data_IF_025090407152
#
_entry.id   IF_025090407152
#
_cell.length_a   1.000
_cell.length_b   1.000
_cell.length_c   1.000
_cell.angle_alpha   90.00
_cell.angle_beta   90.00
_cell.angle_gamma   90.00
#
_symmetry.space_group_name_H-M   'P 1'
#
loop_
_entity.id
_entity.type
_entity.pdbx_description
1 polymer ?
#
# COMPACT_ATOMS: atom_id res chain seq x y z
N UNK A 1 2.47 9.91 11.30
CA UNK A 1 1.51 9.12 10.44
C UNK A 1 1.06 8.12 12.18
N UNK A 2 -0.16 7.57 12.04
CA UNK A 2 -0.80 6.24 13.02
C UNK A 2 0.17 5.18 12.88
N UNK A 3 -0.48 4.07 14.15
CA UNK A 3 0.02 2.64 14.15
C UNK A 3 1.32 2.40 13.58
N UNK A 4 2.08 1.98 12.14
CA UNK A 4 3.24 1.60 11.14
C UNK A 4 3.51 2.09 10.21
N UNK A 5 2.33 3.19 9.67
CA UNK A 5 2.88 3.80 8.50
C UNK A 5 4.09 4.55 8.34
N UNK A 6 5.23 4.09 8.07
CA UNK A 6 6.65 4.86 7.68
C UNK A 6 6.64 5.50 6.23
N UNK A 7 7.82 6.32 5.98
CA UNK A 7 8.20 7.26 5.33
C UNK A 7 9.07 6.67 4.30
N UNK A 8 9.36 6.57 3.44
CA UNK A 8 10.78 6.67 3.08
C UNK A 8 11.38 7.89 2.57
N UNK A 9 13.15 7.73 2.66
CA UNK A 9 13.41 8.91 2.66
C UNK A 9 12.88 9.87 1.13
N UNK A 10 13.16 11.45 2.08
CA UNK A 10 12.23 12.48 0.85
C UNK A 10 13.78 13.61 1.63
N UNK A 11 14.13 14.05 0.09
CA UNK A 11 14.98 15.56 0.38
C UNK A 11 14.63 16.06 -0.86
N UNK A 12 14.78 17.97 0.12
CA UNK A 12 13.96 18.86 -0.70
C UNK A 12 15.45 19.91 -0.49
N UNK A 13 15.55 20.48 -1.43
CA UNK A 13 17.01 21.50 -0.95
C UNK A 13 18.20 20.76 -0.57
N UNK A 14 18.74 19.64 -0.94
CA UNK A 14 19.79 18.69 -0.09
C UNK A 14 19.55 18.26 1.71
N UNK A 15 18.30 18.60 2.23
CA UNK A 15 17.64 17.91 3.57
C UNK A 15 16.65 17.12 3.03
N UNK A 16 17.11 16.18 4.16
CA UNK A 16 15.54 15.54 4.62
C UNK A 16 14.72 15.54 5.07
N UNK A 17 13.73 15.50 4.37
CA UNK A 17 11.88 15.92 5.21
C UNK A 17 11.49 14.53 5.75
N UNK A 18 11.19 14.94 6.78
CA UNK A 18 10.52 13.75 7.93
C UNK A 18 9.06 14.47 8.05
N UNK A 19 8.78 16.00 8.69
CA UNK A 19 7.94 16.58 9.42
C UNK A 19 7.14 16.72 8.08
N UNK A 20 5.84 17.43 8.23
CA UNK A 20 4.65 17.22 7.78
C UNK A 20 4.25 16.93 6.50
N UNK A 21 4.91 15.69 6.04
CA UNK A 21 4.73 14.27 5.14
C UNK A 21 3.83 13.70 5.38
N UNK A 22 3.05 12.78 4.68
CA UNK A 22 1.86 11.81 4.85
C UNK A 22 1.52 11.12 4.14
N UNK A 23 0.19 10.52 4.26
CA UNK A 23 -0.05 9.15 3.64
C UNK A 23 -1.16 9.24 2.32
N UNK A 24 -1.15 8.90 1.60
CA UNK A 24 -2.49 9.22 0.70
C UNK A 24 -4.09 8.16 0.97
N UNK A 25 -3.18 7.36 1.63
CA UNK A 25 -4.28 5.74 1.63
C UNK A 25 -3.67 4.72 2.00
N UNK A 26 -4.71 3.52 1.80
CA UNK A 26 -4.30 2.43 1.93
C UNK A 26 -5.17 1.51 0.60
N UNK A 27 -4.73 0.40 0.10
CA UNK A 27 -5.46 -0.54 -0.77
C UNK A 27 -5.28 -1.83 -0.29
N UNK A 28 -5.85 -2.75 0.41
CA UNK A 28 -5.18 -3.93 0.63
C UNK A 28 -5.74 -5.05 -0.25
N UNK A 29 -4.89 -5.94 0.05
CA UNK A 29 -4.64 -7.29 -0.71
C UNK A 29 -5.27 -8.37 -0.05
N UNK A 30 -6.55 -8.94 -0.29
CA UNK A 30 -6.66 -10.39 0.35
C UNK A 30 -5.99 -11.83 -0.08
N UNK A 31 -4.40 -11.38 0.18
CA UNK A 31 -3.97 -12.74 -0.30
C UNK A 31 -4.40 -14.65 -0.34
N UNK A 32 -4.91 -14.68 1.07
CA UNK A 32 -5.52 -15.97 0.84
C UNK A 32 -6.68 -16.25 -0.11
N UNK A 33 -7.38 -14.92 -0.03
CA UNK A 33 -8.45 -15.20 -1.02
C UNK A 33 -7.91 -15.53 -2.36
N UNK A 34 -7.11 -15.22 -2.61
CA UNK A 34 -6.38 -15.41 -4.27
C UNK A 34 -5.87 -16.70 -4.31
N UNK A 35 -4.69 -17.30 -2.84
CA UNK A 35 -4.58 -18.45 -2.97
C UNK A 35 -5.97 -19.76 -3.00
N UNK A 36 -6.81 -18.91 -2.57
CA UNK A 36 -8.13 -20.11 -2.39
C UNK A 36 -8.55 -20.21 -4.18
N UNK A 37 -8.76 -18.97 -4.51
CA UNK A 37 -8.86 -19.00 -6.11
C UNK A 37 -7.95 -19.23 -7.44
N UNK A 38 -6.96 -20.25 -6.39
CA UNK A 38 -5.56 -20.54 -7.51
C UNK A 38 -5.33 -22.01 -7.81
N UNK A 39 -5.22 -22.94 -8.71
CA UNK A 39 -5.33 -23.87 -9.12
C UNK A 39 -4.16 -24.38 -8.39
N UNK A 40 -2.96 -23.65 -8.50
CA UNK A 40 -1.12 -23.95 -8.12
C UNK A 40 -1.04 -22.41 -8.31
N UNK A 41 0.76 -21.98 -7.84
CA UNK A 41 1.38 -21.12 -7.34
C UNK A 41 1.58 -20.58 -8.74
N UNK A 42 1.42 -20.92 -9.79
CA UNK A 42 2.06 -20.50 -11.05
C UNK A 42 0.53 -19.46 -11.59
N UNK A 43 -0.68 -19.95 -11.02
CA UNK A 43 -2.12 -19.41 -11.37
C UNK A 43 -2.08 -18.36 -10.04
N UNK A 44 -1.76 -18.55 -9.01
CA UNK A 44 -1.71 -18.11 -8.01
C UNK A 44 -0.71 -16.49 -8.53
N UNK A 45 0.19 -16.50 -9.07
CA UNK A 45 0.96 -15.62 -8.94
C UNK A 45 0.43 -14.68 -10.24
N UNK A 46 0.26 -15.42 -11.33
CA UNK A 46 -0.73 -14.78 -12.50
C UNK A 46 -2.14 -13.78 -11.78
N UNK A 47 -2.57 -14.30 -11.16
CA UNK A 47 -4.13 -13.79 -10.46
C UNK A 47 -3.87 -12.36 -9.16
N UNK A 48 -2.47 -12.85 -8.78
CA UNK A 48 -2.01 -11.76 -7.81
C UNK A 48 -1.14 -10.29 -8.35
N UNK A 49 -1.17 -10.64 -9.96
CA UNK A 49 -0.77 -9.70 -11.00
C UNK A 49 -1.95 -8.92 -11.09
N UNK A 50 -2.98 -9.27 -11.48
CA UNK A 50 -4.23 -9.15 -11.72
C UNK A 50 -5.11 -7.92 -10.79
N UNK A 51 -4.57 -8.64 -9.50
CA UNK A 51 -5.16 -8.06 -8.68
C UNK A 51 -4.03 -6.81 -7.87
N UNK A 52 -2.84 -6.84 -8.47
CA UNK A 52 -2.23 -5.82 -8.41
C UNK A 52 -2.34 -4.34 -9.34
N UNK A 53 -2.69 -4.70 -10.20
CA UNK A 53 -2.85 -3.73 -11.44
C UNK A 53 -4.60 -3.27 -10.78
N UNK A 54 -5.77 -3.97 -10.53
CA UNK A 54 -6.63 -3.33 -10.32
C UNK A 54 -6.06 -2.45 -8.69
N UNK A 55 -5.41 -2.71 -7.75
CA UNK A 55 -5.62 -2.42 -6.43
C UNK A 55 -4.51 -0.95 -6.55
N UNK A 56 -3.45 -1.02 -7.79
CA UNK A 56 -3.22 0.50 -8.56
C UNK A 56 -4.08 1.28 -8.87
N UNK A 57 -5.11 0.64 -10.07
CA UNK A 57 -5.86 1.85 -10.57
C UNK A 57 -6.78 1.97 -8.81
N UNK A 58 -7.10 1.60 -7.88
CA UNK A 58 -8.03 1.81 -6.94
C UNK A 58 -7.23 3.37 -6.66
N UNK A 59 -5.92 3.06 -5.81
CA UNK A 59 -4.83 3.72 -4.96
C UNK A 59 -5.03 4.98 -5.86
N UNK A 60 -4.65 5.18 -7.78
CA UNK A 60 -4.45 6.28 -8.34
C UNK A 60 -5.88 6.58 -8.33
N UNK A 61 -6.77 6.42 -8.29
CA UNK A 61 -8.33 7.31 -8.49
C UNK A 61 -8.41 7.85 -6.88
N UNK A 62 -7.85 7.48 -6.25
CA UNK A 62 -8.15 8.23 -4.85
C UNK A 62 -6.55 9.64 -5.32
N UNK A 63 -5.59 9.35 -5.96
CA UNK A 63 -4.67 10.13 -6.02
C UNK A 63 -5.06 11.24 -6.98
N UNK A 64 -6.15 11.17 -8.13
CA UNK A 64 -6.69 11.49 -8.92
C UNK A 64 -7.83 12.35 -8.38
N UNK A 65 -9.03 12.26 -7.30
CA UNK A 65 -9.74 12.66 -6.86
C UNK A 65 -8.89 14.08 -5.61
N UNK A 66 -7.92 13.95 -5.63
CA UNK A 66 -7.10 15.32 -4.96
C UNK A 66 -6.14 16.59 -5.92
N UNK A 67 -6.00 15.75 -7.53
CA UNK A 67 -5.65 17.05 -8.27
C UNK A 67 -5.77 18.28 -8.39
N UNK A 68 -7.32 18.30 -8.09
CA UNK A 68 -8.07 19.54 -7.89
C UNK A 68 -8.54 20.51 -6.90
N UNK A 69 -8.63 19.39 -5.92
CA UNK A 69 -8.78 19.85 -4.19
C UNK A 69 -8.30 21.16 -3.48
N UNK A 70 -8.77 22.05 -2.94
CA UNK A 70 -8.28 23.75 -2.51
C UNK A 70 -7.97 23.28 -1.14
N UNK A 71 -6.94 23.98 -1.05
CA UNK A 71 -6.23 24.40 0.68
C UNK A 71 -6.77 24.40 1.27
N UNK A 72 -8.40 25.63 1.33
CA UNK A 72 -9.24 25.99 1.76
C UNK A 72 -9.74 24.74 2.53
N UNK A 73 -9.78 23.08 1.88
CA UNK A 73 -10.80 21.95 2.27
C UNK A 73 -10.54 21.79 3.60
N UNK A 74 -9.22 22.06 4.49
CA UNK A 74 -8.31 21.78 5.61
C UNK A 74 -7.45 22.60 6.07
N UNK A 75 -7.53 24.19 6.18
CA UNK A 75 -6.69 25.47 6.67
C UNK A 75 -5.63 24.57 7.46
N UNK A 76 -5.68 24.04 8.76
CA UNK A 76 -4.49 23.73 9.61
C UNK A 76 -3.70 22.66 9.04
N UNK A 77 -4.28 21.85 8.02
CA UNK A 77 -2.98 20.71 7.35
C UNK A 77 -2.37 21.73 6.38
N UNK A 78 -2.85 22.11 5.10
CA UNK A 78 -2.63 23.17 4.13
C UNK A 78 -2.12 24.45 3.78
N UNK A 79 -2.51 24.89 5.29
CA UNK A 79 -2.47 26.83 5.20
C UNK A 79 -1.67 27.00 6.29
N UNK A 80 -1.76 26.57 7.44
CA UNK A 80 -1.28 26.56 9.02
C UNK A 80 -0.05 25.48 8.95
N UNK A 81 0.70 24.91 8.26
CA UNK A 81 2.07 24.38 8.47
C UNK A 81 1.75 23.13 8.67
N UNK A 82 0.65 22.20 9.00
CA UNK A 82 0.85 20.91 9.64
C UNK A 82 1.01 19.74 8.96
N UNK A 83 1.13 20.09 7.43
CA UNK A 83 1.69 19.57 6.12
C UNK A 83 3.26 20.05 5.64
N UNK A 84 3.65 20.72 7.03
CA UNK A 84 5.07 21.66 6.45
C UNK A 84 5.39 22.46 4.72
N UNK A 85 4.04 23.07 4.73
CA UNK A 85 3.33 23.89 3.35
C UNK A 85 2.10 24.83 4.50
N UNK A 86 2.11 26.35 3.85
CA UNK A 86 1.61 27.11 4.07
C UNK A 86 1.05 27.56 2.35
N UNK A 87 -0.04 27.12 2.24
CA UNK A 87 -0.90 27.21 0.60
C UNK A 87 -2.15 28.33 0.96
N UNK A 88 -2.26 29.03 -0.06
CA UNK A 88 -3.14 30.01 -0.21
C UNK A 88 -4.41 29.83 -0.53
N UNK A 89 -5.58 29.81 0.31
CA UNK A 89 -6.75 29.38 0.32
C UNK A 89 -7.37 28.38 -1.44
N UNK A 90 -7.20 29.25 -2.30
CA UNK A 90 -7.10 28.63 -3.79
C UNK A 90 -6.25 28.02 -4.32
N UNK A 91 -5.36 27.55 -4.02
CA UNK A 91 -3.92 26.67 -3.94
C UNK A 91 -4.86 24.97 -4.47
N UNK A 92 -3.80 24.51 -5.43
CA UNK A 92 -3.80 22.81 -5.35
C UNK A 92 -3.49 21.98 -4.57
N UNK A 93 -3.98 21.16 -3.48
CA UNK A 93 -3.19 20.24 -2.64
C UNK A 93 -2.15 19.78 -3.27
N UNK A 94 -2.75 18.87 -4.48
CA UNK A 94 -2.39 17.96 -5.09
C UNK A 94 -1.02 18.09 -5.07
N UNK A 95 -0.02 19.11 -5.54
CA UNK A 95 1.23 19.46 -5.24
C UNK A 95 2.28 18.82 -4.35
N UNK A 96 1.58 19.29 -3.13
CA UNK A 96 2.69 18.51 -1.82
C UNK A 96 2.05 16.84 -1.58
N UNK A 97 2.23 16.26 -2.76
CA UNK A 97 2.03 14.84 -2.72
C UNK A 97 2.63 14.27 -3.40
N UNK A 98 3.46 14.99 -4.92
CA UNK A 98 3.96 14.74 -5.84
C UNK A 98 5.18 14.14 -5.36
N UNK A 99 5.94 13.45 -6.62
CA UNK A 99 7.41 13.67 -6.70
C UNK A 99 8.05 12.78 -5.08
N UNK A 100 7.24 11.76 -4.72
CA UNK A 100 7.41 10.81 -3.47
C UNK A 100 7.43 11.69 -1.83
N UNK A 101 7.23 12.85 -2.11
CA UNK A 101 6.68 13.36 -0.47
C UNK A 101 5.81 12.86 0.02
N UNK A 102 4.40 12.50 -0.87
CA UNK A 102 3.60 11.86 0.17
C UNK A 102 4.12 10.34 0.07
N UNK A 103 3.86 9.23 0.69
CA UNK A 103 3.61 7.63 0.67
C UNK A 103 2.07 7.12 -0.11
N UNK A 104 1.88 6.08 -0.53
CA UNK A 104 0.96 5.49 -1.09
C UNK A 104 1.21 3.99 -1.01
N UNK A 105 0.24 3.63 0.03
CA UNK A 105 -0.02 2.41 0.97
C UNK A 105 -0.26 0.97 0.03
N UNK A 106 0.50 -0.15 -0.63
CA UNK A 106 -0.38 -1.49 -0.92
C UNK A 106 -0.26 -1.85 0.37
N UNK A 107 -1.64 -2.41 0.77
CA UNK A 107 -2.12 -3.03 2.12
C UNK A 107 -1.60 -4.46 1.80
N UNK A 108 -1.12 -5.37 2.54
CA UNK A 108 -1.46 -7.29 2.28
C UNK A 108 -1.54 -7.77 3.97
N UNK A 109 -2.48 -8.68 3.89
CA UNK A 109 -2.41 -9.51 5.03
C UNK A 109 -2.39 -11.00 4.93
N UNK A 110 -2.57 -12.00 5.25
CA UNK A 110 -2.59 -13.10 5.52
C UNK A 110 -1.64 -13.68 4.85
N UNK A 111 -0.31 -13.45 4.92
CA UNK A 111 0.51 -14.60 4.43
C UNK A 111 0.89 -16.01 4.98
N UNK A 112 0.38 -16.46 6.14
CA UNK A 112 -0.01 -17.85 6.73
C UNK A 112 -0.60 -18.40 6.34
N UNK A 113 -1.91 -17.91 6.00
CA UNK A 113 -3.34 -18.56 5.62
C UNK A 113 -3.25 -18.87 4.01
N UNK A 114 -2.38 -17.73 3.53
CA UNK A 114 -1.85 -17.57 1.63
C UNK A 114 -1.30 -19.12 1.51
N UNK A 115 0.04 -19.46 2.08
CA UNK A 115 0.62 -20.49 2.23
C UNK A 115 0.11 -21.92 2.64
N UNK A 116 -0.90 -21.78 3.74
CA UNK A 116 -1.37 -22.92 4.18
C UNK A 116 -2.15 -23.42 2.97
N UNK A 117 -2.80 -22.66 2.37
CA UNK A 117 -3.94 -22.57 0.70
C UNK A 117 -3.78 -23.36 0.02
N UNK A 118 -2.18 -22.80 -0.30
CA UNK A 118 -1.34 -23.29 -1.51
C UNK A 118 -0.97 -24.56 -1.46
N UNK A 119 -0.39 -24.71 0.00
CA UNK A 119 0.52 -25.84 -0.34
C UNK A 119 0.35 -27.35 0.20
N UNK A 120 -0.15 -26.85 1.32
CA UNK A 120 -1.36 -27.50 2.53
C UNK A 120 -0.55 -28.62 3.23
N UNK A 121 0.69 -28.17 3.34
CA UNK A 121 2.12 -28.91 3.96
C UNK A 121 2.47 -28.47 5.04
N UNK A 122 1.99 -28.85 5.94
CA UNK A 122 2.68 -28.40 7.31
C UNK A 122 2.60 -27.10 7.60
N UNK A 123 3.66 -26.59 9.01
CA UNK A 123 3.39 -24.96 9.08
C UNK A 123 4.54 -24.16 8.75
N UNK A 124 4.23 -23.09 8.45
CA UNK A 124 5.24 -22.17 7.87
C UNK A 124 6.37 -21.73 8.50
N UNK A 125 5.99 -22.03 10.28
CA UNK A 125 7.33 -21.58 10.75
C UNK A 125 8.06 -22.99 10.63
N UNK A 126 7.91 -24.34 11.15
CA UNK A 126 8.77 -25.06 11.04
C UNK A 126 9.39 -25.49 9.55
N UNK A 127 8.88 -24.88 8.53
CA UNK A 127 8.77 -25.44 7.04
C UNK A 127 9.79 -24.50 6.58
N UNK A 128 11.45 -24.60 6.25
CA UNK A 128 12.18 -23.51 5.30
C UNK A 128 11.61 -22.67 4.13
N UNK A 129 11.48 -24.19 3.39
CA UNK A 129 10.89 -23.50 1.78
C UNK A 129 9.92 -22.71 1.92
N UNK A 130 8.81 -23.54 3.14
CA UNK A 130 7.41 -22.61 3.06
C UNK A 130 7.80 -21.05 3.52
N UNK A 131 8.67 -20.56 4.83
CA UNK A 131 8.87 -19.18 4.70
C UNK A 131 9.50 -18.62 3.46
N UNK A 132 10.35 -19.43 2.68
CA UNK A 132 11.27 -18.33 1.23
C UNK A 132 9.70 -18.33 0.43
N UNK A 133 8.75 -18.94 0.53
CA UNK A 133 7.08 -18.84 -0.83
C UNK A 133 6.79 -17.94 -0.04
N UNK A 134 6.26 -17.62 1.60
CA UNK A 134 5.90 -16.28 1.98
C UNK A 134 6.83 -15.12 1.94
N UNK A 135 8.12 -15.23 1.71
CA UNK A 135 9.02 -13.96 1.17
C UNK A 135 9.35 -13.39 0.13
N UNK A 136 8.69 -14.89 -0.75
CA UNK A 136 8.77 -14.72 -2.23
C UNK A 136 7.88 -13.54 -2.82
N UNK A 137 6.30 -13.89 -2.03
CA UNK A 137 5.27 -13.20 -1.95
C UNK A 137 5.36 -11.91 -1.70
N UNK A 138 6.08 -11.67 -0.70
CA UNK A 138 6.13 -10.50 0.32
C UNK A 138 7.61 -9.31 -1.23
N UNK A 139 8.40 -10.18 -1.51
CA UNK A 139 9.42 -9.39 -2.38
C UNK A 139 8.80 -9.68 -3.77
N UNK A 140 7.66 -10.26 -4.63
CA UNK A 140 7.34 -9.99 -5.79
C UNK A 140 6.35 -8.19 -5.64
N UNK A 141 5.55 -8.34 -4.23
CA UNK A 141 4.48 -7.16 -4.26
C UNK A 141 5.62 -6.01 -3.67
N UNK A 142 6.29 -6.07 -3.18
CA UNK A 142 7.56 -5.18 -2.66
C UNK A 142 8.13 -4.84 -4.31
N UNK A 143 8.72 -5.79 -5.34
CA UNK A 143 8.84 -5.11 -6.90
C UNK A 143 7.44 -4.71 -7.33
N UNK A 144 6.93 -4.95 -7.15
CA UNK A 144 5.16 -4.10 -7.75
C UNK A 144 5.00 -2.86 -7.14
N UNK A 145 5.33 -2.55 -6.27
CA UNK A 145 5.32 -0.48 -5.27
C UNK A 145 6.09 0.01 -5.81
N UNK A 146 7.65 -0.51 -6.02
CA UNK A 146 9.02 0.10 -6.84
C UNK A 146 8.95 0.03 -7.93
N UNK A 147 8.45 -0.46 -8.97
CA UNK A 147 7.73 -0.24 -10.78
C UNK A 147 7.34 0.78 -10.47
N UNK A 148 5.98 0.93 -9.84
CA UNK A 148 4.77 2.06 -9.97
C UNK A 148 5.30 3.64 -9.24
N UNK A 149 6.17 3.30 -8.36
CA UNK A 149 6.85 4.29 -8.23
C UNK A 149 7.84 5.13 -9.32
N UNK A 150 8.71 4.20 -9.75
CA UNK A 150 9.15 4.52 -11.53
C UNK A 150 8.51 5.37 -11.86
N UNK A 151 7.39 4.29 -12.15
CA UNK A 151 6.33 4.69 -13.21
C UNK A 151 5.36 5.63 -13.34
N UNK A 152 5.26 6.43 -12.18
CA UNK A 152 4.45 7.58 -11.30
C UNK A 152 4.59 8.59 -10.56
N UNK A 153 5.89 8.71 -10.24
CA UNK A 153 6.08 9.42 -9.49
C UNK A 153 5.90 9.74 -8.32
N UNK A 154 4.86 8.82 -7.24
CA UNK A 154 4.64 8.67 -6.05
C UNK A 154 5.48 7.68 -5.61
N UNK A 155 5.30 7.79 -4.43
CA UNK A 155 6.03 7.22 -3.06
C UNK A 155 4.94 5.64 -2.89
N UNK A 156 4.65 5.23 -3.29
CA UNK A 156 4.21 4.04 -3.26
C UNK A 156 5.01 2.83 -2.30
N UNK A 157 4.44 2.13 -1.42
CA UNK A 157 4.96 1.70 0.09
C UNK A 157 4.64 0.24 0.06
N UNK A 158 5.26 -0.80 0.52
CA UNK A 158 4.35 -1.69 1.06
C UNK A 158 4.02 -1.74 2.75
N UNK A 159 2.34 -2.11 2.59
CA UNK A 159 1.98 -1.63 4.25
C UNK A 159 1.73 -3.32 4.53
N UNK A 160 2.40 -3.69 5.84
CA UNK A 160 1.63 -4.64 6.44
C UNK A 160 0.60 -4.36 7.12
N UNK A 161 -0.62 -4.16 6.57
CA UNK A 161 -2.10 -3.56 7.43
C UNK A 161 -2.15 -4.32 8.65
N UNK A 162 -2.20 -3.33 9.73
CA UNK A 162 -2.89 -3.36 10.99
C UNK A 162 -4.27 -4.17 11.03
N UNK A 163 -5.06 -4.16 10.44
CA UNK A 163 -5.96 -5.17 9.79
C UNK A 163 -7.02 -5.25 11.32
N UNK A 164 -7.27 -4.61 11.99
CA UNK A 164 -8.09 -5.01 13.63
C UNK A 164 -9.50 -5.78 13.32
N UNK A 165 -10.27 -5.01 12.09
CA UNK A 165 -11.51 -5.16 11.48
C UNK A 165 -11.29 -5.95 10.43
N UNK A 166 -10.28 -6.03 9.79
CA UNK A 166 -10.28 -6.41 8.12
C UNK A 166 -10.25 -8.03 8.25
N UNK A 167 -9.01 -8.68 9.03
CA UNK A 167 -9.03 -9.73 9.49
C UNK A 167 -10.37 -10.71 8.86
N UNK A 168 -11.17 -10.28 10.05
CA UNK A 168 -12.36 -11.25 10.19
C UNK A 168 -13.36 -10.81 9.23
N UNK A 169 -13.30 -9.72 8.79
CA UNK A 169 -13.96 -9.04 7.40
C UNK A 169 -13.86 -9.92 6.15
N UNK A 170 -12.22 -10.15 5.96
CA UNK A 170 -11.79 -10.74 4.80
C UNK A 170 -12.32 -13.06 5.09
N UNK A 171 -12.00 -12.91 5.86
CA UNK A 171 -12.68 -14.11 6.38
C UNK A 171 -13.94 -14.52 6.26
N UNK A 172 -14.86 -13.80 6.89
CA UNK A 172 -16.28 -13.44 6.49
C UNK A 172 -16.53 -13.59 4.88
N UNK A 173 -16.10 -13.25 4.39
CA UNK A 173 -16.56 -13.15 2.77
C UNK A 173 -15.84 -14.10 1.80
N UNK A 174 -14.45 -14.48 2.20
CA UNK A 174 -13.50 -15.96 2.24
C UNK A 174 -14.93 -17.25 2.32
N UNK A 175 -15.76 -16.88 3.33
CA UNK A 175 -16.28 -18.42 3.70
C UNK A 175 -17.58 -18.44 3.29
N UNK A 176 -18.32 -17.18 2.66
CA UNK A 176 -19.50 -16.97 1.76
C UNK A 176 -18.81 -18.05 0.37
#
# INVERSE_FOLDING_TARGET
>A
MGCRSFLGAYEEKGHEIHDGRNNLGVVSLNLPRIALESKNEEDFYRTLDERLAIAKKALMTRVARLENTKARVAPILYMEGACGVRLKADENVAQIFKNGRASISLGYIGIHETINALYKKGHIFDDEQLREKGIAIVRHLSEAVKRWQKETGYAFSLYSTPSENLCDRFCRLDTK
#
